data_IF_839190989568
#
_entry.id   IF_839190989568
#
_cell.length_a   1.000
_cell.length_b   1.000
_cell.length_c   1.000
_cell.angle_alpha   90.00
_cell.angle_beta   90.00
_cell.angle_gamma   90.00
#
_symmetry.space_group_name_H-M   'P 1'
#
loop_
_entity.id
_entity.type
_entity.pdbx_description
1 polymer ?
#
# COMPACT_ATOMS: atom_id res chain seq x y z
N UNK A 1 -0.54 46.34 -17.56
CA UNK A 1 -1.66 45.41 -17.30
C UNK A 1 -1.22 44.45 -17.01
N UNK A 2 -0.14 43.67 -16.52
CA UNK A 2 0.46 42.45 -16.44
C UNK A 2 0.32 41.40 -15.16
N UNK A 3 0.46 42.34 -13.72
CA UNK A 3 0.82 41.42 -12.46
C UNK A 3 -0.58 40.52 -12.13
N UNK A 4 -1.92 41.33 -12.28
CA UNK A 4 -3.39 40.53 -11.92
C UNK A 4 -3.40 39.47 -12.46
N UNK A 5 -3.06 39.18 -13.75
CA UNK A 5 -3.36 37.63 -13.97
C UNK A 5 -2.73 36.30 -13.85
N UNK A 6 -1.14 37.27 -13.66
CA UNK A 6 -0.23 35.87 -12.92
C UNK A 6 -0.90 35.21 -11.83
N UNK A 7 -1.39 36.22 -10.56
CA UNK A 7 -1.64 35.71 -9.22
C UNK A 7 -3.07 35.13 -9.57
N UNK A 8 -3.95 35.66 -10.59
CA UNK A 8 -5.14 34.74 -10.97
C UNK A 8 -5.31 33.26 -11.27
N UNK A 9 -4.02 32.84 -11.88
CA UNK A 9 -3.87 31.81 -12.40
C UNK A 9 -3.12 31.34 -11.63
N UNK A 10 -2.28 31.30 -10.79
CA UNK A 10 -1.79 31.27 -9.05
C UNK A 10 -3.05 30.46 -8.48
N UNK A 11 -3.33 31.74 -8.09
CA UNK A 11 -4.98 31.60 -7.07
C UNK A 11 -5.85 30.20 -8.04
N UNK A 12 -5.73 30.17 -8.92
CA UNK A 12 -6.75 29.17 -9.45
C UNK A 12 -6.33 27.58 -9.25
N UNK A 13 -5.15 27.78 -9.92
CA UNK A 13 -4.26 26.72 -9.34
C UNK A 13 -4.13 26.34 -8.10
N UNK A 14 -3.87 26.58 -7.43
CA UNK A 14 -3.34 26.83 -6.23
C UNK A 14 -5.20 26.13 -5.32
N UNK A 15 -6.10 26.69 -5.87
CA UNK A 15 -7.98 27.05 -5.31
C UNK A 15 -7.94 25.26 -6.05
N UNK A 16 -7.50 25.00 -6.96
CA UNK A 16 -7.42 23.57 -7.68
C UNK A 16 -6.95 22.35 -7.23
N UNK A 17 -5.70 23.08 -7.23
CA UNK A 17 -4.62 21.74 -6.36
C UNK A 17 -5.12 21.65 -4.94
N UNK A 18 -5.73 22.48 -3.83
CA UNK A 18 -6.13 22.34 -2.74
C UNK A 18 -7.43 21.60 -2.62
N UNK A 19 -8.17 21.87 -3.73
CA UNK A 19 -9.60 21.43 -4.11
C UNK A 19 -9.50 19.79 -4.75
N UNK A 20 -7.96 19.68 -5.37
CA UNK A 20 -7.33 18.33 -5.21
C UNK A 20 -6.98 17.29 -4.49
N UNK A 21 -6.83 17.92 -3.49
CA UNK A 21 -6.48 17.20 -2.01
C UNK A 21 -8.18 16.91 -1.80
N UNK A 22 -7.95 15.46 -2.49
CA UNK A 22 -9.40 14.73 -2.56
C UNK A 22 -10.07 14.61 -0.86
N UNK A 23 -10.84 15.29 -0.73
CA UNK A 23 -11.57 15.45 1.25
C UNK A 23 -12.12 13.57 1.21
N UNK A 24 -10.91 12.69 1.88
CA UNK A 24 -11.43 11.18 2.22
C UNK A 24 -12.13 11.43 3.23
N UNK A 25 -12.95 10.58 3.15
CA UNK A 25 -13.75 9.93 4.84
C UNK A 25 -13.57 8.34 4.74
N UNK A 26 -13.31 8.58 5.82
CA UNK A 26 -13.31 7.26 6.56
C UNK A 26 -14.06 6.13 6.14
N UNK A 27 -14.31 5.06 5.58
CA UNK A 27 -15.24 4.34 5.42
C UNK A 27 -15.12 3.17 6.80
N UNK A 28 -13.85 2.68 6.71
CA UNK A 28 -13.84 1.26 7.81
C UNK A 28 -12.36 1.47 8.61
N UNK A 29 -12.49 1.42 9.37
CA UNK A 29 -11.16 1.39 10.55
C UNK A 29 -10.69 -0.38 10.83
N UNK A 30 -9.73 -0.67 10.81
CA UNK A 30 -9.11 -2.12 10.73
C UNK A 30 -10.11 -3.03 10.68
N UNK A 31 -10.74 -3.22 9.33
CA UNK A 31 -12.07 -4.12 8.97
C UNK A 31 -10.69 -5.45 8.93
N UNK A 32 -11.28 -6.60 9.34
CA UNK A 32 -10.73 -7.94 9.25
C UNK A 32 -11.41 -8.43 7.96
N UNK A 33 -10.30 -8.84 6.99
CA UNK A 33 -10.82 -9.11 5.50
C UNK A 33 -10.45 -10.70 5.27
N UNK A 34 -11.10 -11.63 5.01
CA UNK A 34 -10.55 -13.11 4.57
C UNK A 34 -11.12 -13.31 3.27
N UNK A 35 -10.75 -14.08 2.14
CA UNK A 35 -11.09 -14.57 1.31
C UNK A 35 -10.56 -16.45 1.19
N UNK A 36 -11.17 -16.76 0.06
CA UNK A 36 -10.73 -18.49 -0.09
C UNK A 36 -9.92 -18.31 -1.29
N UNK A 37 -11.31 -17.98 -2.39
CA UNK A 37 -10.86 -18.07 -3.36
C UNK A 37 -10.46 -16.11 -3.77
N UNK A 38 -10.11 -15.93 -5.16
CA UNK A 38 -8.82 -17.15 -6.14
C UNK A 38 -7.63 -17.30 -5.36
N UNK A 39 -7.19 -16.91 -4.19
CA UNK A 39 -6.21 -17.41 -3.74
C UNK A 39 -6.42 -17.09 -1.97
N UNK A 40 -6.08 -18.09 -0.98
CA UNK A 40 -6.66 -17.88 0.30
C UNK A 40 -5.92 -16.77 1.11
N UNK A 41 -6.37 -16.02 1.34
CA UNK A 41 -5.55 -14.37 1.87
C UNK A 41 -6.92 -13.84 3.21
N UNK A 42 -5.70 -13.07 3.73
CA UNK A 42 -6.47 -12.18 5.02
C UNK A 42 -5.49 -11.46 5.55
N UNK A 43 -6.27 -10.21 6.11
CA UNK A 43 -5.41 -9.31 6.49
C UNK A 43 -6.36 -7.97 7.11
N UNK A 44 -5.70 -7.20 7.50
CA UNK A 44 -6.78 -5.38 8.23
C UNK A 44 -6.02 -4.40 7.88
N UNK A 45 -6.35 -3.88 7.55
CA UNK A 45 -6.09 -2.33 6.57
C UNK A 45 -6.13 -1.71 7.41
N UNK A 46 -5.47 -0.44 8.42
CA UNK A 46 -5.35 0.08 9.33
C UNK A 46 -6.87 1.08 8.99
N UNK A 47 -7.04 1.65 8.11
CA UNK A 47 -7.69 2.18 7.29
C UNK A 47 -8.42 2.30 5.83
N UNK A 48 -9.64 1.64 5.89
CA UNK A 48 -10.23 2.27 4.46
C UNK A 48 -10.73 3.49 4.26
N UNK A 49 -10.28 4.15 3.12
CA UNK A 49 -10.78 5.37 3.10
C UNK A 49 -12.25 5.41 1.62
N UNK A 50 -13.09 6.52 1.45
CA UNK A 50 -13.66 6.60 0.44
C UNK A 50 -13.43 8.17 -0.14
N UNK A 51 -13.30 8.63 -1.27
CA UNK A 51 -13.20 9.94 -1.78
C UNK A 51 -14.93 10.69 -1.49
N UNK A 52 -14.75 11.89 -0.89
CA UNK A 52 -16.58 12.53 -0.73
C UNK A 52 -16.74 12.58 -2.38
N UNK A 53 -18.42 12.08 -2.20
CA UNK A 53 -19.41 11.91 -3.35
C UNK A 53 -18.79 10.32 -4.24
N UNK A 54 -17.66 9.85 -4.00
CA UNK A 54 -17.22 8.33 -4.42
C UNK A 54 -17.96 7.39 -4.15
N UNK A 55 -18.16 6.41 -4.47
CA UNK A 55 -17.71 4.67 -3.79
C UNK A 55 -16.86 4.45 -3.91
N UNK A 56 -15.74 4.33 -4.69
CA UNK A 56 -14.73 3.80 -4.75
C UNK A 56 -13.67 3.99 -3.25
N UNK A 57 -13.27 2.70 -3.40
CA UNK A 57 -12.93 2.58 -2.21
C UNK A 57 -11.02 2.68 -1.84
N UNK A 58 -10.39 3.46 -1.04
CA UNK A 58 -8.84 3.46 -0.82
C UNK A 58 -8.47 3.01 0.25
N UNK A 59 -7.26 2.10 -0.16
CA UNK A 59 -6.77 1.57 1.52
C UNK A 59 -5.80 2.53 2.13
N UNK A 60 -5.23 2.43 2.89
CA UNK A 60 -4.56 2.96 3.53
C UNK A 60 -3.70 2.26 4.97
N UNK A 61 -2.32 2.70 4.99
CA UNK A 61 -1.82 2.07 6.30
C UNK A 61 -0.77 2.82 7.40
N UNK A 62 -0.43 3.10 8.36
CA UNK A 62 0.31 4.14 9.00
C UNK A 62 1.67 3.81 9.72
N UNK A 63 2.75 4.47 9.42
CA UNK A 63 3.46 4.01 9.38
C UNK A 63 4.40 5.04 10.29
N UNK A 64 4.91 4.65 11.56
CA UNK A 64 5.26 5.41 12.90
C UNK A 64 7.14 5.45 13.12
N UNK A 65 7.54 5.43 11.51
CA UNK A 65 8.99 6.01 10.97
C UNK A 65 9.27 7.05 10.65
N UNK A 66 10.40 7.64 11.06
CA UNK A 66 10.54 9.12 10.70
C UNK A 66 11.31 9.00 9.22
N UNK A 67 11.84 8.07 8.28
CA UNK A 67 12.26 8.23 7.19
C UNK A 67 10.82 7.84 6.76
N UNK A 68 10.38 9.15 5.82
CA UNK A 68 8.87 8.78 5.00
C UNK A 68 9.33 7.99 3.47
N UNK A 69 10.44 7.22 3.80
CA UNK A 69 11.00 6.24 2.26
C UNK A 69 9.73 5.17 2.45
N UNK A 70 9.12 4.78 1.14
CA UNK A 70 8.40 3.87 0.93
C UNK A 70 9.59 2.35 0.73
N UNK A 71 9.16 1.66 1.21
CA UNK A 71 9.70 0.19 0.74
C UNK A 71 8.84 -0.63 0.03
N UNK A 72 9.30 -1.59 -0.44
CA UNK A 72 8.14 -2.77 -1.78
C UNK A 72 7.29 -3.37 -0.68
N UNK A 73 7.85 -3.76 0.30
CA UNK A 73 6.93 -4.74 1.68
C UNK A 73 5.76 -3.73 1.85
N UNK A 74 5.91 -2.43 1.62
CA UNK A 74 4.57 -1.39 2.32
C UNK A 74 3.33 -1.44 0.86
N UNK A 75 4.09 -1.79 -0.89
CA UNK A 75 3.20 -1.40 -1.44
C UNK A 75 2.75 -2.67 -2.05
N UNK A 76 3.63 -3.68 -1.65
CA UNK A 76 2.73 -5.43 -1.51
C UNK A 76 1.56 -5.44 -0.54
N UNK A 77 2.10 -4.66 0.76
CA UNK A 77 0.39 -5.04 2.09
C UNK A 77 -0.03 -3.98 1.71
N UNK A 78 -0.49 -3.13 1.01
CA UNK A 78 -1.44 -2.45 0.23
C UNK A 78 -1.95 -3.02 -0.35
N UNK A 79 -1.12 -3.46 -1.68
CA UNK A 79 -2.06 -4.26 -2.41
C UNK A 79 -2.37 -5.49 -2.56
N UNK A 80 -2.48 -6.20 -1.00
CA UNK A 80 -2.69 -7.12 -0.61
C UNK A 80 -4.35 -6.75 -0.05
N UNK A 81 -4.16 -5.38 0.72
CA UNK A 81 -5.42 -5.12 1.11
C UNK A 81 -6.23 -4.49 0.64
N UNK A 82 -6.25 -4.00 -1.21
CA UNK A 82 -6.59 -3.85 -2.08
C UNK A 82 -7.91 -4.99 -2.65
N UNK A 83 -6.71 -6.01 -2.95
CA UNK A 83 -7.14 -7.71 -3.41
C UNK A 83 -8.12 -8.05 -2.30
N UNK A 84 -7.87 -7.74 -1.01
CA UNK A 84 -8.90 -8.12 -0.54
C UNK A 84 -10.22 -7.52 -0.02
N UNK A 85 -10.43 -6.14 -0.31
CA UNK A 85 -11.67 -4.99 -0.51
C UNK A 85 -12.11 -5.11 -2.00
N UNK A 86 -11.45 -5.64 -3.25
CA UNK A 86 -11.80 -6.18 -4.45
C UNK A 86 -12.87 -7.74 -4.45
N UNK A 87 -12.79 -8.85 -3.49
CA UNK A 87 -13.11 -9.91 -3.37
C UNK A 87 -14.13 -10.05 -2.18
N UNK A 88 -14.19 -8.92 -1.60
CA UNK A 88 -14.79 -8.88 0.02
C UNK A 88 -16.26 -7.60 0.00
N UNK A 89 -15.54 -6.39 -1.10
CA UNK A 89 -16.28 -5.87 -1.06
C UNK A 89 -17.12 -5.37 -2.63
N UNK A 90 -18.47 -5.03 -2.88
CA UNK A 90 -18.93 -4.84 -4.37
C UNK A 90 -18.78 -3.28 -4.11
N UNK A 91 -17.57 -2.87 -4.37
CA UNK A 91 -17.19 -1.55 -4.84
C UNK A 91 -16.01 -1.29 -5.75
N UNK A 92 -15.92 -0.54 -6.34
CA UNK A 92 -14.99 -0.23 -6.77
C UNK A 92 -13.60 0.25 -5.54
N UNK A 93 -12.49 -0.37 -6.27
CA UNK A 93 -11.34 -0.20 -5.74
C UNK A 93 -10.25 0.96 -6.10
N UNK A 94 -9.23 1.79 -5.88
CA UNK A 94 -9.02 2.17 -6.45
C UNK A 94 -7.20 1.44 -6.39
N UNK A 95 -6.58 1.76 -7.97
CA UNK A 95 -5.10 1.47 -7.82
C UNK A 95 -4.48 1.87 -7.71
N UNK A 96 -4.33 2.60 -6.64
CA UNK A 96 -3.44 3.81 -5.49
C UNK A 96 -3.95 3.24 -3.89
N UNK A 97 -2.90 3.12 -2.96
CA UNK A 97 -3.07 3.33 -1.44
C UNK A 97 -2.56 4.45 -1.24
N UNK A 98 -3.01 4.83 -0.09
CA UNK A 98 -2.19 5.54 0.67
C UNK A 98 -0.95 5.60 2.15
N UNK A 99 0.19 5.63 2.20
CA UNK A 99 0.99 5.84 3.77
C UNK A 99 1.06 6.36 3.96
N UNK A 100 0.23 6.94 5.19
CA UNK A 100 0.35 7.57 6.32
C UNK A 100 1.90 7.89 7.23
N UNK A 101 1.76 8.69 7.49
CA UNK A 101 3.72 8.67 8.50
C UNK A 101 2.84 9.81 10.09
N UNK A 102 4.11 9.69 11.13
CA UNK A 102 3.60 10.48 12.25
C UNK A 102 3.85 11.84 12.03
N UNK A 103 4.11 12.36 11.30
CA UNK A 103 4.11 14.07 10.38
C UNK A 103 2.55 14.39 10.11
N UNK A 104 1.83 13.68 10.00
CA UNK A 104 0.44 13.91 9.37
C UNK A 104 0.71 13.81 7.70
N UNK A 105 1.80 13.64 7.27
CA UNK A 105 2.25 13.48 6.16
C UNK A 105 1.81 11.98 5.54
N UNK A 106 1.01 12.17 4.20
CA UNK A 106 0.88 10.94 3.42
C UNK A 106 1.38 11.06 1.62
N UNK A 107 1.49 9.76 1.43
CA UNK A 107 1.82 9.55 0.70
C UNK A 107 1.20 8.17 -0.55
N UNK A 108 0.96 8.97 -1.77
CA UNK A 108 0.12 7.97 -2.73
C UNK A 108 0.84 6.91 -3.28
N UNK A 109 0.64 5.77 -3.52
CA UNK A 109 2.03 4.66 -3.93
C UNK A 109 0.60 3.78 -4.88
N UNK A 110 1.53 3.77 -5.91
CA UNK A 110 0.40 2.72 -7.02
C UNK A 110 0.80 1.52 -6.87
N UNK A 111 -0.28 0.86 -6.56
CA UNK A 111 -0.65 -1.05 -6.09
C UNK A 111 -0.33 -2.05 -7.21
N UNK A 112 0.07 -3.16 -6.91
CA UNK A 112 0.07 -4.09 -7.85
C UNK A 112 -1.13 -4.61 -8.23
N UNK A 113 -1.36 -5.33 -9.94
CA UNK A 113 -2.10 -5.87 -9.97
C UNK A 113 -2.53 -7.28 -9.32
N UNK A 114 -3.84 -7.89 -9.52
CA UNK A 114 -4.10 -9.21 -9.21
C UNK A 114 -3.69 -10.02 -9.24
N UNK A 115 -2.82 -10.30 -10.53
CA UNK A 115 -1.57 -11.22 -11.30
C UNK A 115 -0.61 -10.93 -10.65
N UNK A 116 0.10 -9.82 -10.23
CA UNK A 116 1.43 -10.11 -9.62
C UNK A 116 1.03 -10.24 -8.24
N UNK A 117 -0.35 -10.56 -7.45
CA UNK A 117 -0.18 -10.81 -5.90
C UNK A 117 -0.30 -12.52 -6.33
N UNK A 118 -0.86 -12.81 -7.21
CA UNK A 118 -1.75 -14.30 -7.41
C UNK A 118 0.39 -14.82 -7.55
N UNK A 119 0.98 -14.06 -8.75
CA UNK A 119 2.76 -14.46 -8.79
C UNK A 119 3.56 -14.80 -7.46
N UNK A 120 3.30 -13.62 -6.68
CA UNK A 120 3.61 -13.57 -5.28
C UNK A 120 3.15 -14.61 -4.38
N UNK A 121 2.00 -15.16 -4.25
CA UNK A 121 1.69 -15.99 -3.69
C UNK A 121 1.56 -17.76 -3.82
N UNK A 122 2.04 -17.85 -5.14
CA UNK A 122 2.33 -19.39 -5.80
C UNK A 122 3.67 -19.19 -5.60
N UNK A 123 5.05 -18.63 -6.07
CA UNK A 123 6.08 -18.30 -5.13
C UNK A 123 5.76 -18.70 -3.64
N UNK A 124 5.74 -17.91 -2.94
CA UNK A 124 5.49 -18.29 -1.49
C UNK A 124 5.05 -19.74 -1.61
N UNK A 125 4.05 -20.38 -2.03
CA UNK A 125 3.70 -21.48 -1.84
C UNK A 125 4.83 -22.28 -2.35
N UNK A 126 5.70 -22.38 -2.78
CA UNK A 126 6.29 -22.93 -4.02
C UNK A 126 7.87 -22.89 -2.67
N UNK A 127 8.05 -21.79 -2.18
CA UNK A 127 9.28 -21.84 -1.09
C UNK A 127 8.70 -23.14 0.02
N UNK A 128 7.34 -22.52 0.29
CA UNK A 128 6.95 -23.65 1.14
C UNK A 128 7.14 -25.20 1.10
N UNK A 129 7.44 -25.57 -0.07
CA UNK A 129 6.99 -26.94 -0.40
C UNK A 129 8.24 -27.28 -0.80
N UNK A 130 9.35 -26.51 -0.52
CA UNK A 130 10.63 -26.93 -0.90
C UNK A 130 11.25 -26.55 -2.86
N UNK A 131 10.16 -26.52 -3.40
CA UNK A 131 10.22 -26.39 -4.74
C UNK A 131 11.26 -25.38 -5.18
N UNK A 132 11.10 -24.32 -4.52
CA UNK A 132 12.09 -23.35 -4.55
C UNK A 132 12.83 -22.54 -3.56
N UNK A 133 14.37 -22.68 -3.93
CA UNK A 133 15.31 -22.13 -2.71
C UNK A 133 15.24 -21.14 -2.36
N UNK A 134 14.84 -20.19 -1.37
CA UNK A 134 14.73 -18.74 -0.89
C UNK A 134 16.08 -18.40 -0.55
N UNK A 135 16.48 -17.16 -1.46
CA UNK A 135 17.52 -17.03 -2.21
C UNK A 135 17.90 -15.35 -0.72
N UNK A 136 19.20 -15.34 -0.49
CA UNK A 136 19.86 -13.88 0.82
C UNK A 136 19.22 -12.86 -0.18
N UNK A 137 18.97 -11.82 0.81
CA UNK A 137 18.73 -10.83 0.58
C UNK A 137 20.12 -9.86 -0.20
N UNK A 138 20.28 -9.48 -1.64
CA UNK A 138 21.81 -8.79 -1.83
C UNK A 138 21.86 -7.47 -1.39
N UNK A 139 21.15 -6.98 -0.38
CA UNK A 139 21.23 -5.79 0.60
C UNK A 139 21.61 -6.04 1.99
N UNK A 140 22.85 -6.09 1.96
CA UNK A 140 23.58 -5.97 3.67
C UNK A 140 22.87 -5.71 4.96
N UNK A 141 22.38 -3.98 4.35
CA UNK A 141 21.24 -3.49 5.54
C UNK A 141 20.34 -4.90 6.26
N UNK A 142 19.21 -5.35 5.64
CA UNK A 142 18.22 -6.11 5.72
C UNK A 142 18.77 -6.94 6.49
N UNK A 143 20.10 -7.66 6.17
CA UNK A 143 20.88 -8.71 6.38
C UNK A 143 21.35 -7.94 8.57
N UNK A 144 21.62 -7.17 8.47
CA UNK A 144 22.42 -6.96 9.72
C UNK A 144 21.39 -6.24 10.70
N UNK A 145 20.02 -6.00 10.64
CA UNK A 145 19.03 -6.18 11.33
C UNK A 145 17.95 -7.80 11.38
N UNK A 146 18.39 -8.33 10.74
CA UNK A 146 17.59 -9.85 10.42
C UNK A 146 17.37 -10.55 11.53
N UNK A 147 16.69 -10.88 12.46
CA UNK A 147 16.40 -12.04 13.07
C UNK A 147 16.87 -12.84 13.59
N UNK A 148 16.90 -13.35 12.19
CA UNK A 148 17.54 -14.89 11.64
C UNK A 148 18.53 -15.29 10.99
N UNK A 149 19.23 -14.04 11.26
CA UNK A 149 20.93 -14.21 10.47
C UNK A 149 21.87 -15.15 11.22
N UNK A 150 22.09 -15.41 12.41
CA UNK A 150 22.49 -16.59 13.31
C UNK A 150 21.83 -18.07 12.45
N UNK A 151 21.26 -18.19 12.23
CA UNK A 151 20.33 -19.35 11.52
C UNK A 151 20.59 -19.41 10.00
N UNK A 152 20.52 -17.72 9.61
CA UNK A 152 21.06 -18.06 7.36
C UNK A 152 22.33 -18.51 7.66
N UNK A 153 23.36 -18.02 8.29
CA UNK A 153 24.54 -18.38 8.42
C UNK A 153 25.09 -19.92 8.80
N UNK A 154 24.20 -20.48 9.65
CA UNK A 154 24.25 -21.96 9.75
C UNK A 154 24.30 -22.60 8.94
N UNK A 155 23.11 -22.27 7.35
CA UNK A 155 22.90 -23.07 6.51
C UNK A 155 24.22 -23.06 5.11
N UNK A 156 25.09 -22.61 5.26
CA UNK A 156 25.88 -22.78 4.41
C UNK A 156 26.88 -24.53 4.70
#
# INVERSE_FOLDING_TARGET
>A
MSGVFCLLLGGAFYLWYRRRQARLTVYRLEPYLKILEPIPLCGAPDVVWRRKGSSTLIVGDYKSRANHRIYESDIIQLSVYRFLLLHTQEKAVADYGYIHFNDGSRRRVKLLREKQISKLYERYRKVLAGNIEPSKVCRNEYCRHCSHRAICNKKN
#
